data_IF_322475310598
#
_entry.id   IF_322475310598
#
_cell.length_a   1.000
_cell.length_b   1.000
_cell.length_c   1.000
_cell.angle_alpha   90.00
_cell.angle_beta   90.00
_cell.angle_gamma   90.00
#
_symmetry.space_group_name_H-M   'P 1'
#
loop_
_entity.id
_entity.type
_entity.pdbx_description
1 polymer ?
#
# COMPACT_ATOMS: atom_id res chain seq x y z
N UNK A 1 -31.80 -26.29 20.54
CA UNK A 1 -30.73 -27.18 21.17
C UNK A 1 -31.22 -28.21 21.70
N UNK A 2 -32.55 -27.75 22.36
CA UNK A 2 -33.20 -28.73 22.96
C UNK A 2 -33.47 -30.09 23.05
N UNK A 3 -33.24 -30.42 21.96
CA UNK A 3 -33.86 -32.06 21.62
C UNK A 3 -32.83 -33.10 20.89
N UNK A 4 -31.24 -32.16 20.85
CA UNK A 4 -30.31 -33.17 20.78
C UNK A 4 -29.51 -34.03 21.06
N UNK A 5 -29.60 -35.51 20.48
CA UNK A 5 -29.27 -36.70 20.95
C UNK A 5 -27.49 -37.04 20.81
N UNK A 6 -26.91 -37.69 21.30
CA UNK A 6 -25.18 -37.52 21.22
C UNK A 6 -25.40 -38.42 20.19
N UNK A 7 -24.61 -38.14 18.89
CA UNK A 7 -24.22 -38.77 17.94
C UNK A 7 -25.74 -39.00 16.86
N UNK A 8 -26.08 -37.68 17.08
CA UNK A 8 -27.28 -37.56 16.28
C UNK A 8 -26.24 -36.40 14.87
N UNK A 9 -27.01 -36.82 13.17
CA UNK A 9 -25.92 -35.69 13.05
C UNK A 9 -27.17 -34.61 12.56
N UNK A 10 -26.39 -33.53 12.45
CA UNK A 10 -26.87 -32.66 12.32
C UNK A 10 -26.10 -32.01 10.73
N UNK A 11 -27.33 -31.17 9.96
CA UNK A 11 -27.42 -30.42 9.06
C UNK A 11 -27.17 -28.91 9.42
N UNK A 12 -26.04 -27.96 9.22
CA UNK A 12 -26.09 -26.50 9.71
C UNK A 12 -26.09 -25.60 8.12
N UNK A 13 -27.37 -25.07 7.55
CA UNK A 13 -27.22 -24.48 6.63
C UNK A 13 -27.20 -22.80 7.02
N UNK A 14 -26.36 -21.85 6.14
CA UNK A 14 -26.18 -20.91 6.35
C UNK A 14 -27.17 -19.97 5.29
N UNK A 15 -28.18 -19.64 5.24
CA UNK A 15 -28.44 -18.32 4.00
C UNK A 15 -28.07 -17.29 4.02
N UNK A 16 -27.85 -16.98 3.62
CA UNK A 16 -27.73 -15.10 3.07
C UNK A 16 -28.68 -14.29 2.55
N UNK A 17 -28.83 -13.15 3.30
CA UNK A 17 -29.97 -12.08 3.29
C UNK A 17 -29.77 -11.97 1.84
N UNK A 18 -31.11 -11.87 0.96
CA UNK A 18 -31.28 -11.18 0.03
C UNK A 18 -30.29 -10.35 -0.52
N UNK A 19 -30.04 -10.21 -1.97
CA UNK A 19 -28.59 -9.44 -2.05
C UNK A 19 -27.25 -10.13 -1.80
N UNK A 20 -27.15 -11.03 -1.26
CA UNK A 20 -25.32 -11.53 -0.97
C UNK A 20 -25.05 -12.70 -1.71
N UNK A 21 -26.31 -13.19 -2.17
CA UNK A 21 -25.90 -14.80 -2.74
C UNK A 21 -24.68 -15.03 -3.84
N UNK A 22 -24.82 -13.19 -4.44
CA UNK A 22 -23.24 -13.48 -5.56
C UNK A 22 -22.65 -12.83 -4.99
N UNK A 23 -22.42 -12.66 -3.27
CA UNK A 23 -21.18 -12.16 -3.21
C UNK A 23 -19.81 -13.36 -2.86
N UNK A 24 -18.79 -12.75 -3.30
CA UNK A 24 -17.26 -13.37 -3.28
C UNK A 24 -16.39 -13.43 -2.05
N UNK A 25 -16.75 -11.99 -1.71
CA UNK A 25 -15.82 -11.67 -0.75
C UNK A 25 -16.89 -10.16 -0.05
N UNK A 26 -16.27 -10.59 1.52
CA UNK A 26 -16.71 -8.90 2.15
C UNK A 26 -15.83 -8.36 3.43
N UNK A 27 -15.92 -7.52 3.87
CA UNK A 27 -15.24 -6.91 5.09
C UNK A 27 -16.28 -6.51 5.83
N UNK A 28 -16.41 -6.31 6.51
CA UNK A 28 -16.90 -5.74 7.84
C UNK A 28 -15.89 -4.15 8.55
N UNK A 29 -15.87 -3.30 8.39
CA UNK A 29 -15.81 -2.29 9.26
C UNK A 29 -16.88 -1.50 10.34
N UNK A 30 -16.17 -0.46 10.55
CA UNK A 30 -17.00 0.96 11.62
C UNK A 30 -18.32 1.76 10.68
N UNK A 31 -17.57 3.02 11.19
CA UNK A 31 -18.35 3.77 10.45
C UNK A 31 -18.10 4.47 9.01
N UNK A 32 -19.52 4.43 8.11
CA UNK A 32 -18.68 5.28 6.84
C UNK A 32 -18.50 6.71 7.06
N UNK A 33 -17.83 6.49 6.34
CA UNK A 33 -17.12 7.90 5.64
C UNK A 33 -17.22 9.12 4.51
N UNK A 34 -17.88 8.16 3.67
CA UNK A 34 -18.23 9.11 2.18
C UNK A 34 -19.31 7.90 1.66
N UNK A 35 -20.14 8.32 1.33
CA UNK A 35 -21.68 7.77 0.79
C UNK A 35 -22.33 8.30 -0.48
N UNK A 36 -22.39 8.35 -1.60
CA UNK A 36 -22.40 8.36 -2.81
C UNK A 36 -21.77 9.80 -3.16
N UNK A 37 -20.49 10.12 -2.68
CA UNK A 37 -19.39 10.89 -2.90
C UNK A 37 -19.94 12.09 -1.62
N UNK A 38 -20.56 12.11 -1.18
CA UNK A 38 -20.78 12.79 0.50
C UNK A 38 -20.67 12.30 1.37
N UNK A 39 -19.44 13.51 2.37
CA UNK A 39 -19.41 13.17 3.50
C UNK A 39 -20.36 12.68 4.44
N UNK A 40 -19.99 11.86 4.92
CA UNK A 40 -20.58 11.27 6.56
C UNK A 40 -20.20 12.01 8.12
N UNK A 41 -20.89 12.30 8.12
CA UNK A 41 -20.45 13.31 10.06
C UNK A 41 -20.70 12.27 11.24
N UNK A 42 -21.70 11.53 11.36
CA UNK A 42 -22.55 10.95 12.28
C UNK A 42 -22.10 9.40 12.21
N UNK A 43 -20.32 9.66 13.29
CA UNK A 43 -19.67 8.92 13.89
C UNK A 43 -19.95 8.36 15.00
N UNK A 44 -19.68 7.13 14.86
CA UNK A 44 -20.27 6.17 16.23
C UNK A 44 -19.44 5.85 17.36
N UNK A 45 -17.89 5.76 16.86
CA UNK A 45 -16.92 5.35 17.41
C UNK A 45 -16.51 6.03 18.49
N UNK A 46 -16.30 5.77 19.87
CA UNK A 46 -16.03 6.70 20.41
C UNK A 46 -14.40 7.45 20.07
N UNK A 47 -14.07 6.44 19.45
CA UNK A 47 -12.28 7.14 19.36
C UNK A 47 -12.42 8.23 18.13
N UNK A 48 -13.65 8.36 17.08
CA UNK A 48 -14.07 9.40 16.51
C UNK A 48 -13.40 10.50 16.43
N UNK A 49 -13.38 11.64 17.51
CA UNK A 49 -12.57 12.50 17.20
C UNK A 49 -11.11 12.71 17.99
N UNK A 50 -10.42 11.74 17.85
CA UNK A 50 -9.07 11.62 18.59
C UNK A 50 -8.58 11.17 17.46
N UNK A 51 -7.04 12.36 17.56
CA UNK A 51 -6.13 11.90 16.25
C UNK A 51 -5.61 9.96 16.49
N UNK A 52 -5.36 9.40 15.63
CA UNK A 52 -5.42 7.99 15.36
C UNK A 52 -5.05 7.30 14.44
N UNK A 53 -3.91 6.36 14.31
CA UNK A 53 -3.66 5.44 13.16
C UNK A 53 -4.93 4.97 12.77
N UNK A 54 -5.22 5.23 11.04
CA UNK A 54 -6.82 4.56 10.59
C UNK A 54 -6.38 3.73 9.27
N UNK A 55 -7.51 3.03 8.93
CA UNK A 55 -7.68 2.45 7.72
C UNK A 55 -9.04 2.82 6.82
N UNK A 56 -8.76 2.79 5.96
CA UNK A 56 -9.89 2.70 5.10
C UNK A 56 -9.72 2.43 4.40
N UNK A 57 -10.85 1.66 3.64
CA UNK A 57 -10.97 1.14 1.98
C UNK A 57 -12.34 2.38 1.79
N UNK A 58 -12.06 2.27 0.22
CA UNK A 58 -13.75 3.27 -0.41
C UNK A 58 -13.27 2.74 -2.17
N UNK A 59 -14.45 2.72 -2.94
CA UNK A 59 -14.60 2.86 -4.47
C UNK A 59 -14.90 4.13 -4.68
N UNK A 60 -13.93 4.31 -6.21
CA UNK A 60 -14.74 5.33 -7.29
C UNK A 60 -15.62 5.22 -7.88
N UNK A 61 -15.95 6.40 -9.02
CA UNK A 61 -17.07 6.24 -9.76
C UNK A 61 -16.56 4.78 -11.28
N UNK A 62 -15.07 4.93 -10.99
CA UNK A 62 -14.93 4.12 -11.59
C UNK A 62 -14.94 2.91 -11.43
N UNK A 63 -14.81 2.42 -10.34
CA UNK A 63 -14.81 0.88 -9.67
C UNK A 63 -13.38 0.74 -8.88
N UNK A 64 -12.63 1.58 -9.07
CA UNK A 64 -10.94 1.48 -8.63
C UNK A 64 -11.15 1.58 -7.59
N UNK A 65 -10.27 0.46 -6.38
CA UNK A 65 -10.49 0.44 -4.92
C UNK A 65 -9.20 1.79 -4.79
N UNK A 66 -9.81 2.08 -3.47
CA UNK A 66 -8.88 3.10 -2.69
C UNK A 66 -8.57 2.47 -1.21
N UNK A 67 -7.32 2.14 -1.01
CA UNK A 67 -6.77 1.63 0.72
C UNK A 67 -6.07 2.48 0.93
N UNK A 68 -6.15 3.29 2.08
CA UNK A 68 -6.09 3.94 2.87
C UNK A 68 -5.99 3.57 4.49
N UNK A 69 -4.39 4.19 4.20
CA UNK A 69 -3.60 3.63 5.84
C UNK A 69 -2.81 5.11 6.54
N UNK A 70 -3.17 6.20 7.26
CA UNK A 70 -2.57 7.06 8.25
C UNK A 70 -1.88 6.38 9.46
N UNK A 71 -0.65 6.54 9.67
CA UNK A 71 0.47 6.52 10.97
C UNK A 71 -0.04 7.48 11.62
N UNK A 72 0.28 6.52 13.04
CA UNK A 72 0.20 7.52 14.18
C UNK A 72 2.01 7.34 15.05
N UNK A 73 2.47 7.44 14.59
CA UNK A 73 4.07 6.92 14.68
C UNK A 73 5.00 7.74 13.69
N UNK A 74 6.36 7.94 14.39
CA UNK A 74 7.18 9.09 13.62
C UNK A 74 6.85 10.22 13.22
N UNK A 75 6.45 10.64 12.77
CA UNK A 75 6.25 12.12 12.32
C UNK A 75 4.75 12.66 11.84
N UNK A 76 3.96 11.69 11.95
CA UNK A 76 2.68 11.30 11.80
C UNK A 76 1.85 11.47 13.31
N UNK A 77 0.61 12.45 13.68
CA UNK A 77 0.09 11.85 14.65
C UNK A 77 -1.17 11.46 14.56
N UNK A 78 -1.54 11.02 13.32
CA UNK A 78 -2.59 10.18 13.19
C UNK A 78 -3.54 10.73 12.31
N UNK A 79 -5.05 10.76 12.60
CA UNK A 79 -6.20 11.49 12.14
C UNK A 79 -7.66 11.30 13.11
N UNK A 80 -8.61 12.30 13.00
CA UNK A 80 -10.08 12.24 13.05
C UNK A 80 -11.01 11.41 12.06
N UNK A 81 -11.86 10.69 12.09
CA UNK A 81 -12.98 10.10 11.40
C UNK A 81 -13.03 10.89 10.45
N UNK A 82 -13.23 12.80 11.03
CA UNK A 82 -13.58 13.22 9.87
C UNK A 82 -12.67 14.19 9.12
N UNK A 83 -11.19 14.08 9.62
CA UNK A 83 -10.40 14.11 8.40
C UNK A 83 -9.90 12.94 7.44
N UNK A 84 -10.36 11.67 7.97
CA UNK A 84 -10.40 10.52 7.08
C UNK A 84 -11.15 10.47 6.17
N UNK A 85 -12.72 11.23 6.68
CA UNK A 85 -13.39 11.34 5.37
C UNK A 85 -13.08 12.32 4.31
N UNK A 86 -12.90 13.63 5.04
CA UNK A 86 -12.69 14.49 4.04
C UNK A 86 -11.30 13.82 2.99
N UNK A 87 -10.36 12.83 3.51
CA UNK A 87 -9.03 12.37 2.90
C UNK A 87 -9.84 11.20 1.99
N UNK A 88 -10.67 10.61 2.33
CA UNK A 88 -11.20 9.39 0.81
C UNK A 88 -12.30 10.62 0.23
N UNK A 89 -12.95 11.13 0.13
CA UNK A 89 -13.57 12.16 -0.39
C UNK A 89 -12.69 12.74 -1.94
N UNK A 90 -11.33 13.42 -1.28
CA UNK A 90 -10.86 14.20 -2.24
C UNK A 90 -10.20 13.25 -3.13
N UNK A 91 -9.94 12.10 -2.36
CA UNK A 91 -9.46 10.92 -3.44
C UNK A 91 -10.23 10.37 -4.10
N UNK A 92 -11.63 10.93 -4.24
CA UNK A 92 -12.75 9.99 -5.41
C UNK A 92 -13.39 9.53 -5.14
N UNK A 93 -13.57 9.10 -3.98
CA UNK A 93 -14.34 7.81 -3.15
C UNK A 93 -15.52 8.36 -3.54
N UNK A 94 -16.59 7.56 -3.73
CA UNK A 94 -17.92 7.52 -3.71
C UNK A 94 -18.47 7.04 -2.65
N UNK A 95 -17.66 6.10 -2.22
CA UNK A 95 -18.11 4.91 -0.96
C UNK A 95 -16.69 4.43 -0.04
N UNK A 96 -16.65 5.21 1.00
CA UNK A 96 -15.96 4.73 1.76
C UNK A 96 -16.16 4.21 3.59
N UNK A 97 -14.80 3.22 3.47
CA UNK A 97 -15.53 2.74 5.52
C UNK A 97 -14.70 2.69 6.15
N UNK A 98 -14.25 3.22 7.13
CA UNK A 98 -13.58 3.11 8.20
C UNK A 98 -13.27 1.33 8.35
N UNK A 99 -11.98 1.09 8.56
CA UNK A 99 -11.55 -0.12 8.78
C UNK A 99 -11.12 0.10 10.81
N UNK A 100 -10.41 -0.71 11.20
CA UNK A 100 -9.85 -1.24 12.41
C UNK A 100 -8.75 -0.15 12.53
N UNK A 101 -8.20 0.17 13.21
CA UNK A 101 -7.63 1.55 13.22
C UNK A 101 -5.95 0.86 14.50
N UNK A 102 -5.64 2.31 14.75
CA UNK A 102 -4.56 2.07 15.64
C UNK A 102 -3.14 1.34 15.60
N UNK A 103 -2.81 0.52 16.79
CA UNK A 103 -1.77 -0.69 16.19
C UNK A 103 -2.59 -1.98 15.39
N UNK A 104 -3.48 -1.64 14.84
CA UNK A 104 -3.96 -2.95 13.74
C UNK A 104 -3.74 -2.29 12.40
N UNK A 105 -3.44 -0.94 12.23
CA UNK A 105 -3.10 -0.39 11.23
C UNK A 105 -1.84 -0.85 10.39
N UNK A 106 -1.92 -1.38 9.35
CA UNK A 106 -0.76 -2.19 8.47
C UNK A 106 -1.19 -2.67 7.59
N UNK A 107 0.01 -1.80 6.49
CA UNK A 107 0.29 -2.38 5.18
C UNK A 107 1.22 -3.00 4.71
N UNK A 108 1.17 -4.23 4.18
CA UNK A 108 2.35 -4.88 3.95
C UNK A 108 2.30 -4.88 1.76
N UNK A 109 3.23 -4.65 1.77
CA UNK A 109 3.93 -4.11 -0.11
C UNK A 109 4.53 -5.50 -0.73
N UNK A 110 4.50 -5.96 -1.67
CA UNK A 110 5.87 -6.32 -2.42
C UNK A 110 6.23 -5.44 -3.52
N UNK A 111 6.98 -4.32 -3.26
CA UNK A 111 7.43 -3.34 -4.27
C UNK A 111 7.77 -4.24 -5.66
N UNK A 112 7.73 -3.54 -7.01
CA UNK A 112 8.15 -3.81 -8.03
C UNK A 112 9.90 -4.89 -8.31
N UNK A 113 9.71 -5.44 -8.75
CA UNK A 113 11.17 -6.14 -8.71
C UNK A 113 11.85 -6.94 -7.53
N UNK A 114 10.86 -6.83 -6.63
CA UNK A 114 11.29 -7.75 -4.86
C UNK A 114 10.53 -8.92 -5.24
N UNK A 115 11.05 -9.91 -4.48
CA UNK A 115 10.29 -11.74 -4.56
C UNK A 115 9.66 -11.67 -3.17
N UNK A 116 9.28 -10.60 -1.90
CA UNK A 116 8.88 -10.76 -1.03
C UNK A 116 8.38 -9.43 -0.36
N UNK A 117 7.04 -8.90 -0.04
CA UNK A 117 6.29 -8.55 0.53
C UNK A 117 7.22 -7.70 1.71
N UNK A 118 7.12 -6.13 2.21
CA UNK A 118 7.55 -5.35 3.50
C UNK A 118 6.79 -4.82 3.35
N UNK A 119 6.84 -4.44 5.20
CA UNK A 119 5.76 -3.53 5.72
C UNK A 119 5.68 -2.41 5.51
N UNK A 120 5.05 -1.54 4.52
CA UNK A 120 5.42 -0.16 3.99
C UNK A 120 4.74 1.41 5.03
N UNK A 121 3.91 0.83 5.96
CA UNK A 121 3.82 2.21 6.78
C UNK A 121 4.79 1.54 8.26
N UNK A 122 4.25 2.51 9.49
CA UNK A 122 5.60 2.84 10.85
C UNK A 122 4.05 2.60 11.47
N UNK A 123 3.76 0.98 11.79
CA UNK A 123 3.03 0.24 12.98
C UNK A 123 2.72 1.27 14.55
N UNK A 124 2.00 2.12 15.04
CA UNK A 124 1.95 2.66 16.05
C UNK A 124 2.08 1.70 17.49
N UNK A 125 1.97 0.27 17.85
CA UNK A 125 2.91 -0.27 18.63
C UNK A 125 4.25 -0.75 18.44
N UNK A 126 4.65 -0.12 17.51
CA UNK A 126 6.33 -0.30 17.21
C UNK A 126 6.51 -1.62 16.83
N UNK A 127 5.78 -2.46 16.04
CA UNK A 127 5.62 -3.60 15.50
C UNK A 127 4.19 -4.59 15.14
N UNK A 128 4.57 -5.07 14.09
CA UNK A 128 3.11 -5.46 14.01
C UNK A 128 1.87 -6.37 14.73
N UNK A 129 0.88 -6.06 14.91
CA UNK A 129 -0.28 -6.36 15.48
C UNK A 129 -0.96 -8.11 14.58
N UNK A 130 -0.91 -9.00 16.11
CA UNK A 130 -1.69 -10.27 15.45
C UNK A 130 -3.15 -10.06 15.03
N UNK A 131 -3.61 -9.67 14.52
CA UNK A 131 -5.07 -9.38 13.82
C UNK A 131 -5.92 -10.60 13.44
N UNK A 132 -7.35 -10.89 13.38
CA UNK A 132 -8.04 -11.77 13.24
C UNK A 132 -8.19 -12.08 11.57
N UNK A 133 -8.55 -11.03 10.66
CA UNK A 133 -8.09 -10.82 9.22
C UNK A 133 -7.66 -9.89 8.44
N UNK A 134 -7.23 -10.01 7.31
CA UNK A 134 -6.43 -9.40 6.55
C UNK A 134 -7.46 -8.71 4.97
N UNK A 135 -7.20 -7.37 4.96
CA UNK A 135 -7.73 -7.47 3.18
C UNK A 135 -6.27 -8.00 1.87
N UNK A 136 -6.58 -9.03 1.05
CA UNK A 136 -4.91 -9.24 0.26
C UNK A 136 -5.72 -8.94 -1.16
N UNK A 137 -4.88 -7.90 -1.56
CA UNK A 137 -4.97 -7.82 -3.29
C UNK A 137 -3.78 -9.27 -3.94
N UNK A 138 -4.52 -9.86 -4.23
CA UNK A 138 -3.36 -11.18 -4.37
C UNK A 138 -3.47 -11.53 -6.49
N UNK A 139 -2.14 -11.50 -6.65
CA UNK A 139 -2.02 -11.99 -7.95
C UNK A 139 -1.97 -13.21 -8.22
N UNK A 140 -2.54 -14.18 -9.46
CA UNK A 140 -1.85 -15.46 -9.23
C UNK A 140 -0.53 -15.42 -9.76
N UNK A 141 0.27 -16.27 -9.05
CA UNK A 141 1.86 -16.65 -9.31
C UNK A 141 1.76 -17.14 -11.01
N UNK A 142 2.77 -16.54 -11.18
CA UNK A 142 3.32 -17.48 -12.35
C UNK A 142 4.82 -17.00 -12.09
N UNK A 143 5.41 -17.88 -12.89
CA UNK A 143 6.88 -18.33 -12.55
C UNK A 143 7.58 -16.57 -13.43
N UNK A 144 8.73 -16.30 -12.89
CA UNK A 144 9.20 -15.25 -13.39
C UNK A 144 9.94 -15.29 -14.74
N UNK A 145 10.00 -14.39 -15.44
CA UNK A 145 9.98 -14.55 -17.10
C UNK A 145 11.35 -14.16 -17.18
N UNK A 146 11.72 -13.23 -18.33
CA UNK A 146 13.06 -12.46 -18.37
C UNK A 146 12.24 -10.87 -18.19
N UNK A 147 13.48 -10.07 -17.68
CA UNK A 147 13.22 -8.57 -17.44
C UNK A 147 12.82 -8.17 -18.29
N UNK A 148 11.55 -7.36 -17.95
CA UNK A 148 11.02 -6.50 -19.41
C UNK A 148 10.97 -5.05 -18.42
N UNK A 149 10.90 -4.50 -17.34
CA UNK A 149 11.27 -3.49 -15.98
C UNK A 149 12.34 -3.38 -15.41
N UNK A 150 12.45 -2.32 -15.59
CA UNK A 150 13.75 -1.87 -14.44
C UNK A 150 12.88 -0.86 -13.40
N UNK A 151 13.33 -1.11 -12.65
CA UNK A 151 12.90 -0.26 -11.03
C UNK A 151 14.45 0.04 -10.33
N UNK A 152 14.48 1.40 -9.79
CA UNK A 152 14.98 1.97 -9.34
C UNK A 152 14.89 2.55 -7.49
N UNK A 153 15.78 2.02 -6.56
CA UNK A 153 15.59 2.49 -5.35
C UNK A 153 16.52 2.78 -4.83
N UNK A 154 16.34 4.29 -4.02
CA UNK A 154 15.39 4.74 -3.20
C UNK A 154 14.72 5.47 -5.09
N UNK A 155 13.25 5.81 -4.93
CA UNK A 155 12.49 5.88 -5.81
C UNK A 155 12.60 7.60 -6.36
N UNK A 156 12.70 8.05 -4.61
CA UNK A 156 12.41 9.46 -4.56
C UNK A 156 13.25 10.12 -3.36
N UNK A 157 13.37 11.32 -3.07
CA UNK A 157 13.86 11.31 -1.63
C UNK A 157 14.81 13.08 -1.74
N UNK A 158 15.59 13.13 -0.88
CA UNK A 158 16.02 14.75 -0.91
C UNK A 158 17.13 14.36 -0.63
N UNK A 159 18.21 15.26 -0.93
CA UNK A 159 19.68 15.09 -0.64
C UNK A 159 20.27 16.41 -0.81
N UNK A 160 21.62 16.72 -0.28
CA UNK A 160 22.46 17.67 -0.71
C UNK A 160 22.82 17.92 -1.29
N UNK A 161 23.59 18.72 -2.21
CA UNK A 161 24.82 18.75 -3.12
C UNK A 161 25.91 18.76 -2.70
N UNK A 162 26.82 17.61 -3.51
CA UNK A 162 27.86 17.05 -3.17
C UNK A 162 27.83 15.66 -2.24
N UNK A 163 26.16 15.34 -2.36
CA UNK A 163 25.46 14.09 -1.28
C UNK A 163 26.15 12.89 -2.59
N UNK A 164 26.59 11.66 -1.82
CA UNK A 164 26.54 10.06 -2.38
C UNK A 164 25.51 9.94 -1.91
N UNK A 165 24.72 9.02 -3.09
CA UNK A 165 23.90 8.21 -2.90
C UNK A 165 23.73 6.89 -3.80
N UNK A 166 23.18 6.28 -3.04
CA UNK A 166 23.68 4.59 -3.81
C UNK A 166 22.19 3.81 -3.33
N UNK A 167 22.39 3.97 -4.79
CA UNK A 167 20.79 3.00 -5.53
C UNK A 167 20.76 1.56 -5.76
N UNK A 168 19.67 1.04 -5.81
CA UNK A 168 19.57 -0.68 -6.02
C UNK A 168 18.76 -1.03 -6.94
N UNK A 169 19.26 -1.61 -8.15
CA UNK A 169 18.05 -2.04 -9.19
C UNK A 169 17.12 -3.20 -9.32
N UNK A 170 16.20 -2.96 -9.28
CA UNK A 170 15.83 -4.00 -9.48
C UNK A 170 14.90 -4.49 -10.91
N UNK A 171 14.73 -5.72 -10.97
CA UNK A 171 14.15 -5.92 -12.60
C UNK A 171 12.56 -6.53 -12.27
N UNK A 172 11.99 -6.82 -13.13
CA UNK A 172 10.55 -7.57 -13.49
C UNK A 172 10.17 -7.75 -14.33
N UNK A 173 9.79 -8.81 -14.66
CA UNK A 173 8.91 -9.34 -15.96
C UNK A 173 7.78 -8.83 -16.78
N UNK A 174 6.78 -9.13 -17.84
CA UNK A 174 6.08 -8.56 -17.90
C UNK A 174 5.09 -8.50 -17.28
N UNK A 175 4.80 -9.65 -16.52
CA UNK A 175 4.04 -9.43 -15.14
C UNK A 175 3.95 -9.03 -14.00
N UNK A 176 5.15 -8.14 -13.77
CA UNK A 176 5.48 -7.72 -12.51
C UNK A 176 6.08 -8.63 -11.77
N UNK A 177 6.29 -10.16 -11.82
CA UNK A 177 6.72 -10.74 -10.82
C UNK A 177 8.35 -10.41 -10.89
N UNK A 178 9.30 -10.35 -9.90
CA UNK A 178 10.64 -9.99 -9.70
C UNK A 178 11.40 -11.29 -10.79
N UNK A 179 12.30 -10.66 -11.39
CA UNK A 179 13.02 -10.83 -12.36
C UNK A 179 14.73 -10.93 -12.48
N UNK A 180 15.10 -11.44 -12.63
CA UNK A 180 17.14 -11.27 -13.11
C UNK A 180 17.34 -10.22 -12.98
N UNK A 181 18.08 -9.28 -12.45
CA UNK A 181 18.92 -7.56 -13.09
C UNK A 181 19.72 -8.51 -13.94
N UNK A 182 19.41 -7.25 -15.06
CA UNK A 182 21.01 -7.71 -16.05
C UNK A 182 21.90 -7.08 -15.33
N UNK A 183 23.19 -8.10 -16.29
CA UNK A 183 24.53 -7.44 -15.54
C UNK A 183 24.73 -6.15 -16.25
N UNK A 184 24.61 -5.78 -16.95
CA UNK A 184 25.46 -4.79 -18.08
C UNK A 184 24.69 -3.51 -17.64
N UNK A 185 24.32 -3.14 -16.20
CA UNK A 185 23.65 -1.93 -15.66
C UNK A 185 24.73 -0.73 -15.93
N UNK A 186 24.01 0.22 -16.39
CA UNK A 186 24.64 1.88 -16.39
C UNK A 186 23.72 2.68 -15.66
N UNK A 187 24.41 3.40 -15.13
CA UNK A 187 23.75 4.70 -14.09
C UNK A 187 23.88 6.04 -14.80
N UNK A 188 23.12 7.28 -15.09
CA UNK A 188 23.39 8.21 -15.44
C UNK A 188 22.12 9.03 -14.78
N UNK A 189 21.73 10.30 -15.57
CA UNK A 189 20.83 11.17 -14.96
C UNK A 189 21.21 12.88 -14.85
N UNK A 190 20.47 13.34 -14.48
CA UNK A 190 20.64 14.96 -14.64
C UNK A 190 20.71 15.16 -13.32
N UNK A 191 21.65 16.33 -13.16
CA UNK A 191 22.65 17.15 -12.13
C UNK A 191 22.97 15.68 -11.00
N UNK A 192 23.71 15.01 -11.61
CA UNK A 192 24.26 13.46 -11.17
C UNK A 192 25.55 13.37 -11.72
N UNK A 193 26.36 12.50 -11.18
CA UNK A 193 27.89 12.10 -11.90
C UNK A 193 28.19 10.35 -10.76
N UNK A 194 27.88 9.59 -11.75
CA UNK A 194 28.40 7.84 -11.61
C UNK A 194 29.29 7.81 -11.03
N UNK A 195 29.30 7.47 -9.88
CA UNK A 195 30.53 7.04 -9.17
C UNK A 195 31.35 5.67 -9.28
N UNK A 196 30.32 4.53 -8.47
CA UNK A 196 30.74 3.35 -9.25
C UNK A 196 29.44 2.61 -8.78
N UNK A 197 28.99 1.37 -9.29
CA UNK A 197 28.06 0.53 -8.22
C UNK A 197 26.93 0.68 -8.03
N UNK A 198 26.43 1.52 -8.98
CA UNK A 198 24.98 2.11 -7.79
C UNK A 198 24.80 3.34 -7.24
N UNK A 199 26.24 3.81 -7.00
CA UNK A 199 26.46 5.24 -6.47
C UNK A 199 26.50 6.03 -7.25
N UNK A 200 25.93 7.28 -7.22
CA UNK A 200 26.22 8.62 -7.72
C UNK A 200 26.27 9.59 -7.02
N UNK A 201 26.52 10.74 -7.25
CA UNK A 201 27.14 12.34 -6.46
C UNK A 201 25.87 12.95 -6.83
N UNK A 202 25.43 13.83 -6.42
CA UNK A 202 24.93 14.86 -6.97
C UNK A 202 25.75 16.13 -6.69
N UNK A 203 25.56 16.99 -8.37
CA UNK A 203 26.14 17.80 -8.34
C UNK A 203 26.31 18.99 -7.23
N UNK A 204 27.28 19.84 -7.27
CA UNK A 204 27.35 20.63 -6.37
C UNK A 204 26.74 22.08 -6.62
N UNK A 205 26.29 22.35 -8.17
CA UNK A 205 25.68 23.39 -8.65
C UNK A 205 23.71 22.95 -9.07
N UNK A 206 23.91 21.83 -8.17
CA UNK A 206 22.16 21.37 -8.05
C UNK A 206 21.22 21.63 -7.23
N UNK A 207 22.03 22.94 -6.07
CA UNK A 207 21.24 23.57 -5.29
C UNK A 207 19.78 24.39 -6.01
N UNK A 208 18.73 24.07 -4.78
CA UNK A 208 17.52 24.42 -4.99
C UNK A 208 16.85 23.92 -6.69
N UNK A 209 17.26 23.05 -6.95
CA UNK A 209 17.19 22.20 -8.55
C UNK A 209 16.92 20.26 -8.01
N UNK A 210 16.03 19.97 -9.00
CA UNK A 210 16.11 18.73 -8.84
C UNK A 210 17.31 17.82 -9.07
N UNK A 211 17.50 16.74 -8.74
CA UNK A 211 18.14 15.76 -9.37
C UNK A 211 17.68 14.28 -10.03
N UNK A 212 17.90 13.87 -11.38
CA UNK A 212 17.29 12.93 -11.85
C UNK A 212 17.97 11.48 -12.23
N UNK A 213 17.93 10.21 -11.58
CA UNK A 213 18.60 9.02 -11.66
C UNK A 213 18.21 8.14 -12.35
N UNK A 214 18.94 8.05 -13.39
CA UNK A 214 18.27 6.56 -14.30
C UNK A 214 19.63 5.19 -14.32
N UNK A 215 18.68 4.25 -14.18
CA UNK A 215 19.45 2.94 -14.65
C UNK A 215 18.89 2.46 -15.91
N UNK A 216 19.93 2.03 -16.90
CA UNK A 216 19.48 1.39 -18.21
C UNK A 216 20.50 0.22 -18.30
N UNK A 217 19.73 -1.19 -18.67
CA UNK A 217 20.66 -2.39 -18.89
C UNK A 217 19.44 -2.94 -20.09
N UNK A 218 20.37 -3.83 -21.06
CA UNK A 218 19.68 -4.26 -22.07
C UNK A 218 17.92 -4.02 -22.76
N UNK A 219 19.00 -2.81 -23.15
CA UNK A 219 17.65 -1.77 -23.65
C UNK A 219 16.34 -1.85 -22.47
N UNK A 220 16.75 -1.73 -21.73
CA UNK A 220 15.22 -1.46 -20.38
C UNK A 220 16.15 -0.13 -19.78
N UNK A 221 14.63 0.59 -19.16
CA UNK A 221 15.25 2.03 -18.58
C UNK A 221 14.31 2.07 -17.16
N UNK A 222 14.79 2.25 -16.04
CA UNK A 222 14.47 2.96 -14.58
C UNK A 222 14.55 4.60 -14.56
#
# INVERSE_FOLDING_TARGET
>A
LKSMVMGEQLTIEVDCASGWQNVTSACGGGDMLVEDGQLCSDFTLDSAKKMAARTAIGVRRDGSLVLYTCDEAGNSEGMTLADLAERMQALGCQTALNLDGGGSTAVGVTYPGYASGATANVPSDGKLRECANFIFLVRQKQDAGEAARLYLYPNSGYALPGAKLSFTVKAADSSYMAAAVPTDVTFGGTNVSQVSGGTVTVNANAAGSFAAVTAAASGLRA
#
